data_IF_341693621797
#
_entry.id   IF_341693621797
#
_cell.length_a   1.000
_cell.length_b   1.000
_cell.length_c   1.000
_cell.angle_alpha   90.00
_cell.angle_beta   90.00
_cell.angle_gamma   90.00
#
_symmetry.space_group_name_H-M   'P 1'
#
loop_
_entity.id
_entity.type
_entity.pdbx_description
1 polymer ?
#
# COMPACT_ATOMS: atom_id res chain seq x y z
N UNK A 1 -21.67 -40.72 -10.81
CA UNK A 1 -21.51 -39.24 -10.25
C UNK A 1 -20.02 -38.82 -9.40
N UNK A 2 -19.17 -38.38 -10.88
CA UNK A 2 -18.23 -37.15 -9.82
C UNK A 2 -18.08 -36.28 -9.36
N UNK A 3 -17.47 -36.29 -8.06
CA UNK A 3 -17.48 -35.01 -7.31
C UNK A 3 -16.96 -33.62 -7.82
N UNK A 4 -17.32 -33.14 -8.69
CA UNK A 4 -16.52 -31.90 -9.02
C UNK A 4 -16.29 -30.79 -7.69
N UNK A 5 -14.78 -30.90 -7.78
CA UNK A 5 -14.27 -29.79 -6.52
C UNK A 5 -14.53 -28.46 -6.92
N UNK A 6 -15.15 -28.08 -6.89
CA UNK A 6 -15.19 -26.41 -6.32
C UNK A 6 -13.77 -25.93 -5.89
N UNK A 7 -12.95 -25.55 -6.70
CA UNK A 7 -11.36 -24.77 -6.12
C UNK A 7 -11.94 -23.38 -6.09
N UNK A 8 -12.71 -22.72 -5.12
CA UNK A 8 -13.08 -21.54 -4.74
C UNK A 8 -11.40 -20.96 -4.79
N UNK A 9 -11.11 -20.50 -6.17
CA UNK A 9 -10.11 -19.40 -6.29
C UNK A 9 -11.02 -18.06 -5.03
N UNK A 10 -9.93 -17.94 -3.56
CA UNK A 10 -10.44 -16.91 -3.26
C UNK A 10 -9.11 -15.98 -4.18
N UNK A 11 -9.92 -14.98 -5.22
CA UNK A 11 -8.92 -13.82 -5.73
C UNK A 11 -8.87 -13.11 -4.39
N UNK A 12 -7.86 -12.76 -3.71
CA UNK A 12 -7.86 -11.96 -3.34
C UNK A 12 -7.65 -9.88 -2.79
N UNK A 13 -8.30 -9.90 -3.91
CA UNK A 13 -8.81 -8.86 -4.56
C UNK A 13 -8.47 -7.91 -2.89
N UNK A 14 -7.41 -6.88 -2.99
CA UNK A 14 -7.21 -5.70 -1.70
C UNK A 14 -7.82 -4.76 -2.18
N UNK A 15 -9.29 -4.22 -1.75
CA UNK A 15 -10.09 -3.02 -1.58
C UNK A 15 -8.94 -2.68 -0.70
N UNK A 16 -8.56 -1.42 -1.75
CA UNK A 16 -7.99 -0.27 -1.29
C UNK A 16 -9.49 0.70 -0.73
N UNK A 17 -9.57 0.49 0.97
CA UNK A 17 -10.63 1.80 1.21
C UNK A 17 -10.74 3.03 0.40
N UNK A 18 -11.73 4.15 -0.21
CA UNK A 18 -11.98 5.02 -0.68
C UNK A 18 -11.30 5.86 1.24
N UNK A 19 -10.68 5.97 1.47
CA UNK A 19 -10.32 6.69 2.51
C UNK A 19 -10.40 8.32 2.62
N UNK A 20 -11.36 9.15 3.05
CA UNK A 20 -11.41 10.44 2.83
C UNK A 20 -10.66 11.08 3.99
N UNK A 21 -9.10 11.46 2.88
CA UNK A 21 -7.93 11.74 3.52
C UNK A 21 -8.08 13.25 3.98
N UNK A 22 -7.83 13.59 5.21
CA UNK A 22 -7.51 15.25 5.42
C UNK A 22 -6.99 15.95 4.61
N UNK A 23 -7.36 17.22 4.42
CA UNK A 23 -7.14 18.39 3.79
C UNK A 23 -5.70 18.53 3.86
N UNK A 24 -4.35 18.83 3.16
CA UNK A 24 -3.47 19.35 3.66
C UNK A 24 -3.10 20.02 4.29
N UNK A 25 -2.82 20.14 5.71
CA UNK A 25 -2.03 21.35 6.66
C UNK A 25 -1.23 22.36 6.01
N UNK A 26 -1.62 23.83 6.04
CA UNK A 26 -1.15 24.10 5.58
C UNK A 26 0.23 24.36 6.22
N UNK A 27 1.73 24.61 5.12
CA UNK A 27 3.07 24.53 5.86
C UNK A 27 3.28 22.95 5.52
N UNK A 28 2.80 21.77 5.28
CA UNK A 28 2.93 20.57 5.21
C UNK A 28 4.06 20.42 4.10
N UNK A 29 5.60 20.12 4.39
CA UNK A 29 6.58 19.86 2.68
C UNK A 29 6.12 18.87 2.03
N UNK A 30 6.28 19.15 0.88
CA UNK A 30 6.09 18.34 -0.53
C UNK A 30 6.93 17.67 -0.76
N UNK A 31 6.89 16.53 -0.73
CA UNK A 31 8.56 15.85 -0.92
C UNK A 31 8.57 15.20 -2.49
N UNK A 32 9.86 15.07 -2.77
CA UNK A 32 10.01 14.38 -3.78
C UNK A 32 10.16 12.89 -4.18
N UNK A 33 10.36 12.24 -3.04
CA UNK A 33 10.77 10.86 -3.00
C UNK A 33 10.28 10.04 -1.40
N UNK A 34 9.35 10.16 -1.63
CA UNK A 34 7.90 9.06 -0.73
C UNK A 34 7.99 7.75 -1.14
N UNK A 35 8.49 6.83 -0.73
CA UNK A 35 8.32 5.88 -1.20
C UNK A 35 7.28 5.01 0.31
N UNK A 36 6.17 3.97 -0.48
CA UNK A 36 5.62 3.49 0.00
C UNK A 36 5.89 1.30 -0.09
N UNK A 37 5.49 0.87 0.73
CA UNK A 37 5.52 -0.65 0.17
C UNK A 37 4.59 -1.65 1.17
N UNK A 38 4.02 -1.89 0.41
CA UNK A 38 2.54 -2.58 0.81
C UNK A 38 2.89 -3.92 1.09
N UNK A 39 3.05 -4.86 2.22
CA UNK A 39 3.60 -6.10 2.32
C UNK A 39 1.98 -7.00 2.49
N UNK A 40 1.91 -7.92 1.83
CA UNK A 40 0.85 -8.89 1.74
C UNK A 40 1.26 -10.43 2.18
N UNK A 41 -0.48 -10.88 2.18
CA UNK A 41 -0.49 -12.24 2.30
C UNK A 41 -0.57 -13.82 1.06
N UNK A 42 -0.91 -12.26 0.12
CA UNK A 42 -1.19 -13.23 -1.06
C UNK A 42 0.39 -13.22 -1.91
N UNK A 43 0.33 -14.80 -2.29
CA UNK A 43 0.81 -15.17 -3.23
C UNK A 43 1.17 -14.71 -4.37
N UNK A 44 2.70 -14.32 -4.85
CA UNK A 44 3.16 -13.20 -6.00
C UNK A 44 2.40 -14.03 -6.98
N UNK A 45 2.35 -15.05 -7.84
CA UNK A 45 1.87 -15.73 -9.07
C UNK A 45 0.16 -14.99 -8.74
N UNK A 46 -0.34 -14.47 -7.91
CA UNK A 46 -1.89 -13.99 -8.27
C UNK A 46 -2.07 -12.37 -8.31
N UNK A 47 -1.03 -11.54 -8.70
CA UNK A 47 -0.59 -10.40 -9.27
C UNK A 47 -1.96 -10.36 -10.46
N UNK A 48 -2.60 -9.19 -10.35
CA UNK A 48 -3.05 -8.67 -11.93
C UNK A 48 -2.63 -7.20 -11.92
N UNK A 49 -2.75 -6.88 -13.26
CA UNK A 49 -2.50 -5.41 -13.54
C UNK A 49 -3.34 -4.34 -13.51
N UNK A 50 -4.72 -5.04 -13.27
CA UNK A 50 -5.97 -4.50 -12.68
C UNK A 50 -5.85 -3.95 -11.35
N UNK A 51 -5.36 -4.57 -10.63
CA UNK A 51 -4.68 -4.28 -9.07
C UNK A 51 -4.10 -3.20 -9.08
N UNK A 52 -3.17 -3.82 -10.05
CA UNK A 52 -1.41 -2.22 -9.79
C UNK A 52 -2.17 -1.07 -10.75
N UNK A 53 -2.97 -0.69 -11.22
CA UNK A 53 -3.29 0.42 -11.57
C UNK A 53 -4.81 1.02 -10.43
N UNK A 54 -5.36 0.04 -10.37
CA UNK A 54 -6.22 0.71 -8.85
C UNK A 54 -5.74 1.13 -7.70
N UNK A 55 -4.10 0.39 -7.44
CA UNK A 55 -3.46 0.79 -6.37
C UNK A 55 -2.89 2.08 -6.73
N UNK A 56 -2.18 2.45 -7.87
CA UNK A 56 -1.77 3.69 -8.91
C UNK A 56 -3.06 4.75 -8.73
N UNK A 57 -4.12 4.53 -9.22
CA UNK A 57 -5.65 5.57 -8.61
C UNK A 57 -5.58 6.00 -7.42
N UNK A 58 -5.82 5.05 -6.10
CA UNK A 58 -6.10 5.72 -4.94
C UNK A 58 -4.53 6.17 -4.52
N UNK A 59 -3.54 5.83 -5.08
CA UNK A 59 -2.20 6.20 -4.59
C UNK A 59 -2.41 7.63 -4.79
N UNK A 60 -2.98 7.97 -5.89
CA UNK A 60 -2.83 9.09 -6.47
C UNK A 60 -3.70 10.73 -5.82
N UNK A 61 -4.55 10.02 -4.70
CA UNK A 61 -4.90 11.09 -3.91
C UNK A 61 -4.24 11.39 -2.82
N UNK A 62 -2.75 11.07 -2.18
CA UNK A 62 -2.20 11.36 -1.71
C UNK A 62 -0.92 11.71 -2.12
N UNK A 63 -0.80 12.24 -3.49
CA UNK A 63 0.18 12.72 -4.24
C UNK A 63 0.58 12.65 -6.04
N UNK A 64 1.19 12.62 -6.46
CA UNK A 64 1.81 11.92 -7.96
C UNK A 64 2.10 11.22 -8.12
N UNK A 65 1.55 10.11 -8.48
CA UNK A 65 2.15 8.60 -8.66
C UNK A 65 3.26 8.62 -9.71
N UNK A 66 4.57 8.47 -9.40
CA UNK A 66 5.43 7.68 -10.36
C UNK A 66 5.47 6.56 -10.65
N UNK A 67 5.63 5.69 -10.15
CA UNK A 67 5.44 4.33 -10.26
C UNK A 67 4.40 3.49 -9.54
N UNK A 68 4.03 2.43 -9.53
CA UNK A 68 3.46 0.99 -8.63
C UNK A 68 3.96 0.05 -9.49
N UNK A 69 4.53 -0.88 -8.59
CA UNK A 69 5.70 -2.38 -9.01
C UNK A 69 5.30 -3.03 -7.84
N UNK A 70 4.40 -4.51 -8.71
CA UNK A 70 4.45 -5.76 -7.84
C UNK A 70 6.12 -5.61 -7.79
N UNK A 71 6.39 -6.57 -6.00
CA UNK A 71 7.57 -7.38 -6.00
C UNK A 71 7.43 -8.36 -5.79
N UNK A 72 8.01 -9.76 -5.44
CA UNK A 72 7.94 -10.84 -4.98
C UNK A 72 8.78 -10.74 -3.56
N UNK A 73 8.48 -10.82 -2.29
CA UNK A 73 8.95 -11.33 -1.41
C UNK A 73 8.75 -12.64 -0.48
N UNK A 74 9.52 -13.04 -0.63
CA UNK A 74 9.68 -14.57 -0.25
C UNK A 74 8.59 -15.15 -0.45
N UNK A 75 7.91 -15.24 -1.66
CA UNK A 75 7.18 -15.52 -2.30
C UNK A 75 5.19 -15.21 -2.48
N UNK A 76 5.66 -14.05 -1.66
CA UNK A 76 3.70 -12.94 -1.04
C UNK A 76 4.38 -11.87 -2.48
N UNK A 77 2.86 -11.26 -2.40
CA UNK A 77 2.83 -10.20 -2.92
C UNK A 77 3.06 -9.00 -2.64
N UNK A 78 4.08 -8.25 -2.96
CA UNK A 78 4.48 -6.84 -2.29
C UNK A 78 4.35 -5.94 -3.11
N UNK A 79 3.33 -4.36 -2.92
CA UNK A 79 3.66 -3.55 -4.22
C UNK A 79 4.86 -2.20 -3.08
N UNK A 80 5.13 -1.79 -4.37
CA UNK A 80 6.00 -0.71 -4.22
C UNK A 80 5.71 0.33 -5.05
N UNK A 81 5.21 1.50 -4.11
CA UNK A 81 4.68 3.23 -4.86
C UNK A 81 5.56 4.16 -4.16
N UNK A 82 5.90 4.54 -5.59
CA UNK A 82 7.02 5.92 -5.66
C UNK A 82 6.36 7.03 -6.27
N UNK A 83 6.22 8.05 -4.93
CA UNK A 83 5.68 9.51 -5.63
C UNK A 83 6.30 10.33 -6.07
N UNK A 84 6.20 11.10 -7.01
CA UNK A 84 7.34 12.42 -7.65
C UNK A 84 7.12 13.81 -6.72
N UNK A 85 6.00 13.73 -5.94
CA UNK A 85 5.58 14.65 -5.55
C UNK A 85 4.30 14.07 -4.04
N UNK A 86 4.44 13.99 -3.07
CA UNK A 86 3.68 13.55 -1.79
C UNK A 86 4.13 13.81 -0.28
N UNK A 87 3.18 14.32 0.32
CA UNK A 87 3.18 14.54 1.73
C UNK A 87 3.21 13.16 2.64
N UNK A 88 4.17 13.40 3.33
CA UNK A 88 5.18 12.28 4.49
C UNK A 88 3.53 11.65 5.23
N UNK A 89 3.30 12.86 5.95
CA UNK A 89 1.60 12.47 6.89
C UNK A 89 0.84 11.90 6.20
N UNK A 90 0.87 12.30 4.71
CA UNK A 90 -0.46 11.55 4.47
C UNK A 90 -0.15 10.40 4.04
N UNK A 91 1.05 10.26 3.70
CA UNK A 91 1.24 8.45 2.96
C UNK A 91 1.59 7.94 4.25
N UNK A 92 1.68 8.29 5.30
CA UNK A 92 1.66 7.48 6.59
C UNK A 92 0.27 6.82 7.09
N UNK A 93 -0.67 8.44 6.85
CA UNK A 93 -1.96 7.87 7.23
C UNK A 93 -3.02 7.26 6.76
N UNK A 94 -2.44 6.94 5.11
CA UNK A 94 -3.09 6.21 4.26
C UNK A 94 -2.42 4.87 3.70
N UNK A 95 -1.64 4.76 4.26
CA UNK A 95 -0.59 3.35 4.85
C UNK A 95 -0.97 3.10 5.61
N UNK A 96 -1.24 3.22 6.95
CA UNK A 96 -1.83 2.89 8.23
C UNK A 96 -3.06 2.69 7.83
N UNK A 97 -4.41 2.96 6.71
CA UNK A 97 -5.53 2.74 6.67
C UNK A 97 -5.64 1.55 5.86
N UNK A 98 -4.95 1.47 4.75
CA UNK A 98 -4.89 0.54 3.80
C UNK A 98 -4.83 -0.94 5.28
N UNK A 99 -3.54 -0.75 5.69
CA UNK A 99 -3.12 -2.03 6.43
C UNK A 99 -4.16 -1.90 7.34
N UNK A 100 -4.89 -1.25 7.89
CA UNK A 100 -5.87 -1.75 9.07
C UNK A 100 -6.99 -2.74 7.91
N UNK A 101 -7.61 -1.77 6.82
CA UNK A 101 -8.78 -2.12 6.65
C UNK A 101 -8.73 -3.44 5.25
N UNK A 102 -7.65 -3.70 4.78
CA UNK A 102 -7.47 -4.54 3.67
C UNK A 102 -7.18 -6.07 5.14
N UNK A 103 -7.88 -6.94 4.88
CA UNK A 103 -7.62 -8.05 5.31
C UNK A 103 -6.38 -8.97 4.38
N UNK A 104 -6.25 -8.85 2.95
CA UNK A 104 -4.50 -9.34 2.93
C UNK A 104 -3.22 -8.75 3.14
N UNK A 105 -3.29 -7.76 3.93
CA UNK A 105 -2.30 -6.46 4.13
C UNK A 105 -1.89 -6.91 5.48
N UNK A 106 -0.92 -7.03 5.50
CA UNK A 106 -0.16 -7.59 6.77
C UNK A 106 0.54 -6.23 7.44
N UNK A 107 1.06 -5.54 6.68
CA UNK A 107 2.04 -4.31 6.70
C UNK A 107 2.57 -3.18 5.79
N UNK A 108 2.58 -2.25 6.60
CA UNK A 108 3.00 -0.71 5.05
C UNK A 108 4.07 -0.48 5.81
N UNK A 109 5.20 -0.05 5.22
CA UNK A 109 6.29 0.80 5.27
C UNK A 109 6.17 2.59 4.49
N UNK A 110 6.84 3.44 5.23
CA UNK A 110 6.40 4.70 4.33
C UNK A 110 8.09 5.21 4.52
N UNK A 111 8.51 5.12 3.78
CA UNK A 111 10.50 6.35 3.34
C UNK A 111 10.17 7.40 2.98
N UNK A 112 10.46 8.24 3.72
CA UNK A 112 10.65 9.67 3.62
C UNK A 112 11.99 10.42 3.83
N UNK A 113 12.71 11.24 2.70
CA UNK A 113 13.75 11.67 2.80
C UNK A 113 14.18 11.34 5.05
N UNK A 114 13.64 11.70 5.71
CA UNK A 114 14.09 12.21 7.29
C UNK A 114 13.35 11.31 7.98
N UNK A 115 12.17 10.36 8.04
CA UNK A 115 11.24 9.77 8.78
C UNK A 115 11.23 8.39 7.74
N UNK A 116 11.26 7.22 8.90
CA UNK A 116 10.78 5.73 8.28
C UNK A 116 9.58 5.46 8.98
N UNK A 117 8.66 5.26 8.54
CA UNK A 117 7.13 4.71 9.32
C UNK A 117 6.99 3.40 8.73
N UNK A 118 6.46 2.41 9.59
CA UNK A 118 6.11 0.76 9.64
C UNK A 118 5.38 0.92 10.86
N UNK A 119 3.77 0.10 10.03
CA UNK A 119 2.79 -0.10 10.57
C UNK A 119 2.42 -1.72 10.28
N UNK A 120 1.75 -2.32 11.76
CA UNK A 120 1.48 -3.81 11.24
C UNK A 120 -0.08 -3.39 11.49
N UNK A 121 -0.82 -4.63 11.49
CA UNK A 121 -2.26 -4.36 12.44
C UNK A 121 -2.65 -4.31 13.58
N UNK A 122 -1.12 -4.71 14.40
CA UNK A 122 -1.40 -4.66 15.77
C UNK A 122 -0.26 -3.36 16.20
N UNK A 123 0.65 -3.26 15.84
CA UNK A 123 1.92 -1.87 16.09
C UNK A 123 2.19 -1.17 15.13
N UNK A 124 2.66 0.15 15.53
CA UNK A 124 3.32 1.40 14.82
C UNK A 124 4.17 1.75 15.59
N UNK A 125 5.60 1.63 14.48
CA UNK A 125 7.13 2.45 14.57
C UNK A 125 7.07 3.55 13.74
N UNK A 126 7.78 4.56 14.35
CA UNK A 126 8.54 5.99 13.85
C UNK A 126 9.51 5.80 14.16
N UNK A 127 10.30 6.09 12.98
CA UNK A 127 11.90 6.36 13.94
C UNK A 127 12.17 7.54 12.60
N UNK A 128 12.88 8.43 13.50
CA UNK A 128 13.78 9.79 12.46
C UNK A 128 14.86 8.85 12.22
N UNK A 129 15.58 9.81 11.10
CA UNK A 129 16.76 9.15 10.03
C UNK A 129 17.53 10.10 10.67
#
# INVERSE_FOLDING_TARGET
MERLLLASVVMGVIAVPQAVLPPPEPGIEILESVNISIFTNIPFDNRTVEEEAEIRNYSSLIGSVKEVKAKNHFGHLDYSISFSASDCVRAQLWTREIVRASEPVVAGFVRCPQIMFFTTKDAIVDARV
#
